data_IF_087947569715
#
_entry.id   IF_087947569715
#
_cell.length_a   1.000
_cell.length_b   1.000
_cell.length_c   1.000
_cell.angle_alpha   90.00
_cell.angle_beta   90.00
_cell.angle_gamma   90.00
#
_symmetry.space_group_name_H-M   'P 1'
#
loop_
_entity.id
_entity.type
_entity.pdbx_description
1 polymer ?
#
# COMPACT_ATOMS: atom_id res chain seq x y z
N UNK A 1 34.50 44.07 -23.36
CA UNK A 1 34.74 43.14 -22.04
C UNK A 1 33.06 43.62 -22.15
N UNK A 2 32.54 44.39 -22.26
CA UNK A 2 30.75 44.53 -21.02
C UNK A 2 29.82 43.66 -21.96
N UNK A 3 29.97 43.73 -23.45
CA UNK A 3 29.40 42.56 -24.03
C UNK A 3 28.94 40.76 -23.73
N UNK A 4 30.71 40.32 -23.39
CA UNK A 4 30.55 38.57 -22.84
C UNK A 4 29.66 38.55 -21.70
N UNK A 5 29.79 40.60 -20.31
CA UNK A 5 29.28 39.89 -19.24
C UNK A 5 28.04 39.97 -19.33
N UNK A 6 27.22 40.36 -20.26
CA UNK A 6 25.69 40.85 -20.52
C UNK A 6 25.28 39.26 -21.44
N UNK A 7 26.24 38.65 -22.21
CA UNK A 7 25.47 37.50 -22.44
C UNK A 7 25.45 36.30 -21.88
N UNK A 8 27.25 36.35 -20.67
CA UNK A 8 26.50 35.24 -19.85
C UNK A 8 25.27 35.43 -18.49
N UNK A 9 25.39 37.07 -18.12
CA UNK A 9 24.13 37.18 -17.73
C UNK A 9 22.88 36.41 -18.03
N UNK A 10 22.59 36.84 -19.05
CA UNK A 10 21.31 36.26 -20.09
C UNK A 10 21.31 34.70 -19.91
N UNK A 11 22.52 34.04 -20.35
CA UNK A 11 22.55 32.97 -19.93
C UNK A 11 22.04 32.18 -18.94
N UNK A 12 22.66 32.26 -17.43
CA UNK A 12 22.32 32.17 -16.03
C UNK A 12 20.84 31.88 -15.94
N UNK A 13 20.45 33.36 -16.37
CA UNK A 13 18.65 34.25 -16.12
C UNK A 13 17.98 33.04 -16.89
N UNK A 14 18.00 32.24 -17.56
CA UNK A 14 17.76 30.81 -18.40
C UNK A 14 17.83 30.31 -17.81
N UNK A 15 18.84 29.80 -17.30
CA UNK A 15 18.73 28.09 -16.48
C UNK A 15 18.56 28.29 -15.35
N UNK A 16 18.21 29.83 -14.47
CA UNK A 16 17.88 29.71 -13.20
C UNK A 16 15.95 29.08 -13.32
N UNK A 17 15.67 30.40 -14.28
CA UNK A 17 13.91 30.17 -14.96
C UNK A 17 13.81 28.32 -15.39
N UNK A 18 14.70 27.65 -15.92
CA UNK A 18 14.30 26.71 -16.03
C UNK A 18 14.32 25.69 -15.32
N UNK A 19 15.08 25.82 -14.03
CA UNK A 19 14.74 24.74 -12.77
C UNK A 19 13.31 24.69 -12.23
N UNK A 20 12.88 25.66 -12.01
CA UNK A 20 11.45 25.67 -11.51
C UNK A 20 10.55 24.96 -12.06
N UNK A 21 10.63 24.21 -12.76
CA UNK A 21 9.92 23.22 -13.39
C UNK A 21 8.87 22.10 -12.00
N UNK A 22 8.19 22.60 -11.53
CA UNK A 22 7.10 22.41 -10.57
C UNK A 22 7.20 20.28 -10.03
N UNK A 23 7.58 20.21 -9.17
CA UNK A 23 7.20 18.77 -8.50
C UNK A 23 5.68 18.65 -8.85
N UNK A 24 5.07 18.34 -9.25
CA UNK A 24 3.34 17.35 -9.62
C UNK A 24 3.31 16.67 -8.52
N UNK A 25 3.19 17.34 -7.50
CA UNK A 25 2.72 15.81 -6.09
C UNK A 25 0.98 15.62 -6.50
N UNK A 26 0.73 14.62 -7.18
CA UNK A 26 -0.87 14.75 -7.41
C UNK A 26 -1.38 14.12 -6.33
N UNK A 27 -2.05 14.75 -5.80
CA UNK A 27 -2.96 14.21 -4.76
C UNK A 27 -4.31 13.66 -4.87
N UNK A 28 -4.77 12.29 -4.40
CA UNK A 28 -5.64 11.59 -5.23
C UNK A 28 -6.94 12.14 -3.97
N UNK A 29 -8.05 12.07 -4.80
CA UNK A 29 -9.60 12.58 -4.26
C UNK A 29 -10.20 11.29 -4.07
N UNK A 30 -11.07 11.36 -3.22
CA UNK A 30 -12.64 10.32 -3.23
C UNK A 30 -13.54 11.17 -3.01
N UNK A 31 -14.77 10.77 -3.06
CA UNK A 31 -16.13 11.35 -3.25
C UNK A 31 -17.41 10.39 -3.23
N UNK A 32 -18.43 10.11 -2.86
CA UNK A 32 -19.46 9.68 -2.93
C UNK A 32 -20.67 10.24 -3.82
N UNK A 33 -20.86 9.51 -5.03
CA UNK A 33 -21.95 10.20 -5.91
C UNK A 33 -23.35 10.27 -5.54
N UNK A 34 -24.39 10.74 -5.67
CA UNK A 34 -25.69 10.80 -5.70
C UNK A 34 -26.43 9.26 -5.85
N UNK A 35 -26.02 8.26 -6.19
CA UNK A 35 -26.37 6.78 -6.75
C UNK A 35 -25.63 6.08 -5.10
N UNK A 36 -24.52 6.88 -4.57
CA UNK A 36 -23.90 5.77 -3.43
C UNK A 36 -22.45 5.30 -3.97
N UNK A 37 -21.85 6.23 -5.00
CA UNK A 37 -20.99 5.00 -5.70
C UNK A 37 -19.67 5.65 -5.38
N UNK A 38 -18.65 5.38 -5.16
CA UNK A 38 -17.42 5.84 -4.83
C UNK A 38 -16.43 5.98 -5.66
N UNK A 39 -15.89 7.09 -5.54
CA UNK A 39 -15.28 7.53 -7.11
C UNK A 39 -13.62 8.13 -6.79
N UNK A 40 -12.66 8.05 -7.44
CA UNK A 40 -11.41 8.31 -7.01
C UNK A 40 -10.94 8.83 -8.28
N UNK A 41 -10.29 10.28 -8.17
CA UNK A 41 -9.38 10.96 -9.60
C UNK A 41 -8.68 11.91 -8.72
N UNK A 42 -7.56 11.90 -9.41
CA UNK A 42 -6.45 12.99 -9.19
C UNK A 42 -6.93 14.81 -9.51
N UNK A 43 -8.12 15.05 -9.76
CA UNK A 43 -9.07 16.07 -9.91
C UNK A 43 -9.83 15.73 -9.14
N UNK A 44 -10.49 17.26 -8.02
CA UNK A 44 -11.46 16.29 -7.55
C UNK A 44 -12.67 17.16 -8.32
N UNK A 45 -14.09 16.54 -7.95
CA UNK A 45 -14.94 17.01 -8.89
C UNK A 45 -15.46 18.87 -8.34
N UNK A 46 -15.45 19.31 -9.61
CA UNK A 46 -15.89 20.80 -9.85
C UNK A 46 -16.92 21.09 -9.00
N UNK A 47 -18.20 20.47 -8.26
CA UNK A 47 -19.01 20.34 -7.31
C UNK A 47 -18.90 19.25 -6.33
N UNK A 48 -18.78 19.76 -5.39
CA UNK A 48 -18.95 18.50 -4.11
C UNK A 48 -17.80 18.83 -3.24
N UNK A 49 -17.87 17.99 -2.00
CA UNK A 49 -17.43 17.88 -0.70
C UNK A 49 -15.81 16.77 -0.65
N UNK A 50 -15.33 16.94 -2.02
CA UNK A 50 -14.31 15.87 -2.03
C UNK A 50 -13.28 15.55 -0.88
N UNK A 51 -13.17 14.19 -0.22
CA UNK A 51 -11.77 14.04 0.57
C UNK A 51 -10.48 13.91 0.01
N UNK A 52 -9.56 14.33 -0.10
CA UNK A 52 -8.32 14.41 -0.18
C UNK A 52 -7.94 13.22 0.47
N UNK A 53 -7.16 11.57 -0.23
CA UNK A 53 -6.67 10.93 0.09
C UNK A 53 -5.04 10.80 0.23
N UNK A 54 -4.71 10.77 1.33
CA UNK A 54 -2.84 10.65 1.93
C UNK A 54 -2.84 9.10 2.05
N UNK A 55 -1.99 8.33 1.42
CA UNK A 55 -2.02 7.26 1.94
C UNK A 55 -1.42 7.25 3.06
N UNK A 56 -1.95 6.90 4.05
CA UNK A 56 -1.60 6.37 5.86
C UNK A 56 -0.64 5.54 5.86
N UNK A 57 -0.59 4.79 4.92
CA UNK A 57 0.44 3.64 4.80
C UNK A 57 1.81 4.28 5.09
N UNK A 58 2.32 4.64 5.95
CA UNK A 58 3.77 4.58 6.21
C UNK A 58 4.19 3.20 6.34
N UNK A 59 4.44 2.43 5.51
CA UNK A 59 5.20 1.17 5.94
C UNK A 59 6.31 1.59 7.69
N UNK A 60 5.71 0.48 8.31
CA UNK A 60 6.77 -0.06 9.61
C UNK A 60 8.05 0.22 9.24
N UNK A 61 8.71 1.47 9.41
CA UNK A 61 10.20 1.32 9.14
C UNK A 61 10.62 0.02 10.07
N UNK A 62 10.01 -0.40 11.11
CA UNK A 62 10.97 -1.48 11.75
C UNK A 62 10.41 -3.10 11.14
N UNK A 63 9.16 -3.22 10.29
CA UNK A 63 8.14 -4.42 10.16
C UNK A 63 7.47 -4.29 8.77
N UNK A 64 8.41 -4.12 7.69
CA UNK A 64 7.70 -4.66 6.24
C UNK A 64 6.31 -6.07 6.70
N UNK A 65 7.32 -6.70 7.22
CA UNK A 65 6.23 -8.27 7.15
C UNK A 65 5.11 -8.18 7.37
N UNK A 66 5.06 -7.24 8.63
CA UNK A 66 3.60 -6.99 9.34
C UNK A 66 2.59 -6.79 8.33
N UNK A 67 2.65 -5.95 7.64
CA UNK A 67 1.16 -5.64 6.89
C UNK A 67 1.22 -6.18 5.99
N UNK A 68 2.48 -7.34 5.46
CA UNK A 68 2.17 -8.57 4.40
C UNK A 68 1.01 -9.44 5.34
N UNK A 69 1.09 -9.76 6.74
CA UNK A 69 0.86 -11.24 7.49
C UNK A 69 -0.60 -10.74 7.56
N UNK A 70 -0.95 -9.13 7.93
CA UNK A 70 -2.17 -8.47 8.27
C UNK A 70 -3.13 -8.90 6.98
N UNK A 71 -2.50 -8.25 5.81
CA UNK A 71 -3.11 -8.90 4.75
C UNK A 71 -4.13 -10.19 4.39
N UNK A 72 -3.25 -11.07 4.59
CA UNK A 72 -3.03 -12.57 4.18
C UNK A 72 -3.71 -13.03 5.38
N UNK A 73 -4.17 -12.50 6.86
CA UNK A 73 -5.10 -12.39 7.85
C UNK A 73 -6.61 -11.98 7.08
N UNK A 74 -6.39 -10.84 6.91
CA UNK A 74 -7.76 -10.22 5.89
C UNK A 74 -8.42 -11.35 5.14
N UNK A 75 -7.47 -11.75 4.16
CA UNK A 75 -8.15 -12.36 3.13
C UNK A 75 -8.62 -13.91 3.65
N UNK A 76 -7.70 -14.11 4.72
CA UNK A 76 -8.28 -15.80 5.00
C UNK A 76 -9.46 -15.25 5.94
N UNK A 77 -9.77 -14.60 6.61
CA UNK A 77 -10.98 -14.05 7.44
C UNK A 77 -12.92 -13.80 6.24
N UNK A 78 -11.80 -12.95 5.23
CA UNK A 78 -13.15 -13.34 3.88
C UNK A 78 -13.17 -14.83 3.50
N UNK A 79 -12.04 -15.24 3.16
CA UNK A 79 -12.45 -17.07 2.66
C UNK A 79 -12.99 -17.88 3.93
N UNK A 80 -12.67 -17.66 4.97
CA UNK A 80 -13.77 -17.99 5.74
C UNK A 80 -14.96 -17.86 5.85
N UNK A 81 -15.33 -16.65 5.94
CA UNK A 81 -16.83 -16.58 5.49
C UNK A 81 -17.84 -16.66 4.22
N UNK A 82 -16.69 -16.74 3.36
CA UNK A 82 -17.26 -17.44 2.27
C UNK A 82 -17.64 -19.01 1.96
N UNK A 83 -16.56 -19.67 2.95
CA UNK A 83 -16.85 -21.18 3.12
C UNK A 83 -18.14 -21.34 4.16
N UNK A 84 -18.23 -20.31 5.22
CA UNK A 84 -19.46 -20.55 6.22
C UNK A 84 -20.96 -20.44 5.28
N UNK A 85 -20.75 -19.44 4.15
CA UNK A 85 -22.01 -18.79 3.07
C UNK A 85 -22.01 -20.13 2.48
N UNK A 86 -21.14 -20.42 1.97
CA UNK A 86 -20.92 -21.89 0.88
C UNK A 86 -21.60 -23.23 1.61
N UNK A 87 -21.19 -23.24 2.74
CA UNK A 87 -21.31 -24.63 3.56
C UNK A 87 -23.16 -24.42 3.76
N UNK A 88 -23.69 -23.50 4.03
CA UNK A 88 -25.25 -23.12 4.57
C UNK A 88 -25.92 -23.12 3.16
N UNK A 89 -25.44 -22.39 2.10
CA UNK A 89 -26.30 -22.16 1.21
C UNK A 89 -26.03 -23.45 -0.76
N UNK A 90 -24.86 -23.77 -0.68
CA UNK A 90 -24.43 -25.12 -1.42
C UNK A 90 -23.04 -25.47 -1.31
N UNK A 91 -23.48 -26.74 -0.39
CA UNK A 91 -22.10 -27.24 -0.40
C UNK A 91 -21.43 -28.09 -1.32
N UNK A 92 -21.73 -28.06 -2.74
CA UNK A 92 -21.08 -28.73 -4.05
C UNK A 92 -20.23 -27.46 -4.32
N UNK A 93 -20.66 -25.96 -3.85
CA UNK A 93 -19.62 -25.09 -4.62
C UNK A 93 -18.31 -25.07 -3.60
N UNK A 94 -18.60 -25.77 -2.39
CA UNK A 94 -17.64 -25.65 -1.22
C UNK A 94 -16.02 -26.71 -1.98
N UNK A 95 -16.14 -27.89 -2.11
CA UNK A 95 -15.53 -28.36 -2.88
C UNK A 95 -14.59 -28.08 -3.98
N UNK A 96 -15.24 -27.01 -5.00
CA UNK A 96 -15.14 -26.59 -5.75
C UNK A 96 -13.59 -25.64 -5.58
N UNK A 97 -14.14 -24.49 -4.24
CA UNK A 97 -14.04 -23.68 -4.28
C UNK A 97 -12.85 -23.82 -2.79
N UNK A 98 -12.23 -24.95 -2.19
CA UNK A 98 -11.21 -25.13 -1.92
C UNK A 98 -10.01 -26.06 -2.31
N UNK A 99 -10.33 -26.40 -3.77
CA UNK A 99 -9.62 -26.62 -5.22
C UNK A 99 -8.26 -25.95 -5.41
N UNK A 100 -9.36 -24.23 -5.24
CA UNK A 100 -9.10 -23.59 -5.91
C UNK A 100 -8.47 -21.93 -4.86
N UNK A 101 -8.23 -23.36 -3.66
CA UNK A 101 -7.63 -22.48 -2.78
C UNK A 101 -5.81 -22.32 -2.84
N UNK A 102 -5.55 -21.35 -3.01
CA UNK A 102 -3.90 -21.04 -3.23
C UNK A 102 -3.64 -20.65 -2.47
N UNK A 103 -2.75 -21.95 -1.41
CA UNK A 103 -1.69 -22.17 -0.90
C UNK A 103 -0.61 -21.88 -0.62
N UNK A 104 -0.15 -21.64 -1.59
CA UNK A 104 1.52 -20.98 -2.25
C UNK A 104 1.59 -19.52 -1.37
N UNK A 105 1.19 -18.61 -1.42
CA UNK A 105 0.67 -17.45 -1.09
C UNK A 105 1.19 -17.79 0.54
N UNK A 106 0.23 -18.69 1.44
CA UNK A 106 0.47 -19.26 3.01
C UNK A 106 1.19 -19.64 3.37
N UNK A 107 2.12 -20.36 2.38
CA UNK A 107 3.71 -20.92 2.59
C UNK A 107 4.51 -19.96 2.49
N UNK A 108 4.96 -19.08 1.71
CA UNK A 108 5.47 -17.99 1.50
C UNK A 108 5.28 -17.40 2.93
N UNK A 109 4.59 -16.87 3.09
CA UNK A 109 4.76 -16.06 4.24
C UNK A 109 4.53 -16.80 5.20
N UNK A 110 4.59 -17.66 5.33
CA UNK A 110 5.13 -18.81 6.80
C UNK A 110 6.67 -18.82 6.65
N UNK A 111 7.04 -19.11 5.52
CA UNK A 111 8.85 -19.06 5.23
C UNK A 111 9.76 -17.88 5.32
N UNK A 112 8.75 -16.45 5.59
CA UNK A 112 8.90 -15.28 5.83
C UNK A 112 9.15 -15.00 7.55
N UNK A 113 7.99 -15.62 8.10
CA UNK A 113 8.41 -15.37 9.77
C UNK A 113 9.06 -15.95 10.25
N UNK A 114 9.21 -17.11 9.66
CA UNK A 114 10.29 -18.17 10.24
C UNK A 114 11.61 -17.74 10.04
N UNK A 115 11.55 -17.25 8.64
CA UNK A 115 13.01 -16.61 8.74
C UNK A 115 13.50 -15.43 9.32
N UNK A 116 12.50 -14.26 9.66
CA UNK A 116 12.30 -13.28 10.25
C UNK A 116 12.89 -13.48 12.22
N UNK A 117 12.03 -14.86 12.29
CA UNK A 117 12.27 -15.77 14.34
C UNK A 117 13.11 -15.87 14.28
N UNK A 118 14.52 -16.89 12.95
CA UNK A 118 15.47 -17.53 12.95
C UNK A 118 16.42 -16.16 13.21
N UNK A 119 16.29 -14.81 12.49
CA UNK A 119 16.95 -13.48 13.00
C UNK A 119 16.81 -12.86 13.91
N UNK A 120 15.47 -13.26 14.68
CA UNK A 120 15.65 -12.61 16.30
C UNK A 120 16.48 -13.86 17.32
N UNK A 121 16.15 -14.94 16.77
CA UNK A 121 17.02 -15.90 17.52
C UNK A 121 18.30 -15.76 17.69
N UNK A 122 18.81 -15.49 16.86
CA UNK A 122 20.75 -14.73 16.55
C UNK A 122 20.59 -13.56 17.44
N UNK A 123 19.44 -13.00 17.66
CA UNK A 123 20.11 -11.57 18.63
C UNK A 123 20.12 -10.10 17.70
N UNK A 124 19.00 -10.73 16.69
CA UNK A 124 18.71 -9.31 15.63
C UNK A 124 17.29 -8.23 16.44
N UNK A 125 17.92 -7.21 17.17
CA UNK A 125 16.43 -6.77 17.52
C UNK A 125 15.51 -6.12 16.97
N UNK A 126 15.96 -5.87 15.67
CA UNK A 126 14.81 -5.34 14.59
C UNK A 126 13.91 -6.46 14.50
N UNK A 127 14.12 -7.37 14.10
CA UNK A 127 13.66 -9.01 14.05
C UNK A 127 12.79 -9.12 14.85
N UNK A 128 13.03 -9.24 16.52
CA UNK A 128 12.50 -9.29 17.40
C UNK A 128 11.36 -7.92 17.48
N UNK A 129 11.67 -7.01 17.65
CA UNK A 129 10.46 -6.17 17.22
C UNK A 129 9.57 -6.15 16.56
N UNK A 130 9.89 -7.13 15.34
CA UNK A 130 9.05 -6.84 13.91
C UNK A 130 7.96 -8.40 14.66
N UNK A 131 8.83 -9.33 15.37
CA UNK A 131 8.05 -10.65 15.55
C UNK A 131 7.23 -9.89 16.82
N UNK A 132 7.26 -9.32 17.84
CA UNK A 132 6.54 -8.64 18.91
C UNK A 132 5.36 -8.24 18.07
N UNK A 133 5.47 -6.87 17.16
CA UNK A 133 4.57 -6.75 16.29
C UNK A 133 3.48 -7.36 15.60
N UNK A 134 3.81 -8.66 14.84
CA UNK A 134 3.31 -9.39 13.96
C UNK A 134 2.19 -10.00 15.54
N UNK A 135 2.68 -10.63 16.35
CA UNK A 135 1.67 -10.70 17.94
C UNK A 135 1.05 -9.97 18.77
N UNK A 136 1.35 -8.79 18.72
CA UNK A 136 0.73 -8.08 19.32
C UNK A 136 -0.62 -7.69 18.57
N UNK A 137 -2.06 -8.30 19.26
CA UNK A 137 -3.26 -7.73 18.25
C UNK A 137 -3.88 -6.74 19.20
#
# INVERSE_FOLDING_TARGET
>A
MRLVWNALAAMIAVLVLGATYTSSWADTYTWTDKDGNMHFSDTPPATGQAKTIRPTIRPDPHCALKDEVEAWQREAQVWQRKLQAYALAAPELLKNSMKNFDMTKHQAIKDKIEAEEKKCKKGDAGACECMQSIYEK
#
